data_IF_962903411075
#
_entry.id   IF_962903411075
#
_cell.length_a   1.000
_cell.length_b   1.000
_cell.length_c   1.000
_cell.angle_alpha   90.00
_cell.angle_beta   90.00
_cell.angle_gamma   90.00
#
_symmetry.space_group_name_H-M   'P 1'
#
loop_
_entity.id
_entity.type
_entity.pdbx_description
1 polymer ?
#
# COMPACT_ATOMS: atom_id res chain seq x y z
N UNK A 1 2.55 10.63 -1.34
CA UNK A 1 0.91 10.08 -1.75
C UNK A 1 0.04 10.42 -1.40
N UNK A 2 -1.12 10.62 -2.26
CA UNK A 2 -2.46 11.74 -1.95
C UNK A 2 -3.00 10.45 -0.43
N UNK A 3 -3.91 11.22 0.04
CA UNK A 3 -4.82 11.06 1.21
C UNK A 3 -5.95 9.96 0.52
N UNK A 4 -6.02 9.89 -0.95
CA UNK A 4 -7.07 9.24 -1.03
C UNK A 4 -6.42 7.70 -1.89
N UNK A 5 -5.52 7.47 -1.91
CA UNK A 5 -4.67 6.33 -2.16
C UNK A 5 -4.31 5.70 -0.93
N UNK A 6 -3.94 6.33 0.02
CA UNK A 6 -3.19 5.87 1.24
C UNK A 6 -4.35 5.19 2.27
N UNK A 7 -5.46 6.17 2.48
CA UNK A 7 -6.51 6.15 3.05
C UNK A 7 -7.78 4.86 2.68
N UNK A 8 -7.32 5.42 1.23
CA UNK A 8 -8.40 4.90 0.57
C UNK A 8 -8.40 3.00 0.18
N UNK A 9 -7.60 3.02 -0.57
CA UNK A 9 -7.67 1.63 -0.89
C UNK A 9 -6.16 0.84 -0.86
N UNK A 10 -5.71 1.60 -0.03
CA UNK A 10 -4.09 0.95 0.67
C UNK A 10 -4.78 -0.05 2.00
N UNK A 11 -5.12 1.30 2.69
CA UNK A 11 -5.75 0.95 4.21
C UNK A 11 -6.72 0.09 4.26
N UNK A 12 -7.68 -0.30 2.95
CA UNK A 12 -8.58 -1.19 2.97
C UNK A 12 -8.24 -2.43 2.76
N UNK A 13 -7.30 -2.78 1.78
CA UNK A 13 -6.26 -4.05 1.81
C UNK A 13 -6.18 -4.53 3.30
N UNK A 14 -4.79 -3.27 4.23
CA UNK A 14 -4.32 -3.80 5.05
C UNK A 14 -5.14 -4.27 6.05
N UNK A 15 -6.30 -3.48 6.22
CA UNK A 15 -7.45 -3.69 7.19
C UNK A 15 -8.59 -5.16 7.14
N UNK A 16 -8.93 -5.29 6.10
CA UNK A 16 -9.15 -6.59 5.44
C UNK A 16 -8.06 -7.72 5.59
N UNK A 17 -6.65 -8.02 5.40
CA UNK A 17 -6.08 -8.79 6.03
C UNK A 17 -5.76 -8.80 7.32
N UNK A 18 -5.86 -7.97 7.98
CA UNK A 18 -5.84 -7.70 9.41
C UNK A 18 -4.68 -8.18 10.16
N UNK A 19 -4.62 -8.65 11.38
CA UNK A 19 -3.50 -9.49 12.18
C UNK A 19 -2.19 -8.27 12.22
N UNK A 20 -0.78 -8.92 11.71
CA UNK A 20 -0.14 -8.16 11.25
C UNK A 20 0.17 -7.18 10.28
N UNK A 21 -0.57 -7.20 9.35
CA UNK A 21 -1.11 -6.27 8.11
C UNK A 21 -1.93 -5.32 8.64
N UNK A 22 -2.54 -5.49 9.45
CA UNK A 22 -3.57 -4.13 10.51
C UNK A 22 -2.76 -3.53 11.04
N UNK A 23 -1.33 -3.41 11.34
CA UNK A 23 -0.36 -2.75 11.94
C UNK A 23 0.95 -2.19 11.79
N UNK A 24 1.47 -1.53 13.02
CA UNK A 24 2.37 -1.10 12.59
C UNK A 24 3.52 -2.19 12.28
N UNK A 25 3.62 -3.45 12.27
CA UNK A 25 4.15 -4.82 12.17
C UNK A 25 3.98 -5.22 10.69
N UNK A 26 2.96 -4.07 10.07
CA UNK A 26 2.76 -4.87 9.01
C UNK A 26 4.09 -5.70 8.10
N UNK A 27 4.99 -4.82 8.06
CA UNK A 27 6.30 -4.81 6.99
C UNK A 27 7.12 -6.59 7.32
N UNK A 28 6.85 -7.19 8.39
CA UNK A 28 7.04 -8.58 8.98
C UNK A 28 6.11 -9.51 8.11
N UNK A 29 5.13 -9.77 7.68
CA UNK A 29 4.39 -10.28 6.89
C UNK A 29 4.83 -10.03 5.23
N UNK A 30 5.02 -11.25 4.73
CA UNK A 30 5.61 -11.16 3.16
C UNK A 30 4.72 -10.62 2.17
N UNK A 31 3.03 -10.34 2.41
CA UNK A 31 2.63 -10.28 1.60
C UNK A 31 2.48 -8.52 1.66
N UNK A 32 3.15 -7.89 2.76
CA UNK A 32 3.36 -6.32 2.73
C UNK A 32 4.07 -5.58 1.16
N UNK A 33 5.08 -6.49 1.02
CA UNK A 33 5.90 -6.24 -0.47
C UNK A 33 5.34 -6.08 -1.50
N UNK A 34 4.68 -7.46 -1.35
CA UNK A 34 3.44 -7.53 -2.71
C UNK A 34 2.32 -6.60 -2.93
N UNK A 35 1.96 -6.16 -2.05
CA UNK A 35 0.76 -5.26 -2.16
C UNK A 35 0.87 -3.48 -2.05
N UNK A 36 2.34 -3.06 -1.83
CA UNK A 36 3.07 -2.05 -2.16
C UNK A 36 3.60 -2.08 -3.27
N UNK A 37 3.85 -3.06 -3.84
CA UNK A 37 4.59 -3.29 -5.46
C UNK A 37 2.96 -2.72 -6.21
N UNK A 38 2.07 -3.11 -6.03
CA UNK A 38 0.75 -2.80 -6.61
C UNK A 38 0.48 -1.97 -6.38
N UNK A 39 0.60 -0.83 -5.11
CA UNK A 39 0.16 0.15 -5.03
C UNK A 39 1.38 1.06 -5.90
N UNK A 40 2.40 0.94 -5.79
CA UNK A 40 3.30 1.65 -6.81
C UNK A 40 2.90 1.50 -8.22
N UNK A 41 3.02 0.63 -8.77
CA UNK A 41 2.67 -0.04 -10.47
C UNK A 41 1.19 0.43 -10.27
N UNK A 42 0.27 0.85 -9.35
CA UNK A 42 -0.67 1.96 -9.82
C UNK A 42 -0.55 2.99 -10.32
N UNK A 43 0.83 3.60 -9.02
CA UNK A 43 1.20 4.81 -9.13
C UNK A 43 1.70 5.31 -11.06
N UNK A 44 2.86 4.23 -11.13
CA UNK A 44 3.26 4.32 -12.43
C UNK A 44 2.12 4.26 -13.65
N UNK A 45 1.26 3.75 -13.87
CA UNK A 45 0.15 3.19 -14.08
C UNK A 45 -0.19 5.33 -14.14
N UNK A 46 -0.65 5.86 -13.35
CA UNK A 46 -1.17 7.49 -12.73
C UNK A 46 -0.07 7.97 -13.32
N UNK A 47 1.19 8.04 -13.09
CA UNK A 47 1.84 8.65 -13.85
C UNK A 47 2.03 8.58 -15.14
N UNK A 48 2.39 7.56 -16.10
CA UNK A 48 1.99 7.94 -17.56
C UNK A 48 0.60 8.01 -17.92
N UNK A 49 -0.35 8.06 -17.39
CA UNK A 49 -1.61 8.64 -17.89
C UNK A 49 -1.94 10.07 -17.77
N UNK A 50 -1.69 10.82 -16.71
CA UNK A 50 -1.82 12.07 -16.09
C UNK A 50 -0.31 13.11 -16.34
N UNK A 51 0.67 12.51 -16.35
CA UNK A 51 1.61 12.92 -16.21
C UNK A 51 2.73 12.82 -17.86
N UNK A 52 2.43 11.76 -18.57
CA UNK A 52 2.89 11.17 -20.17
C UNK A 52 3.93 10.37 -19.71
N UNK A 53 4.59 10.21 -20.36
CA UNK A 53 5.36 9.02 -21.06
C UNK A 53 6.67 9.74 -21.10
N UNK A 54 7.13 10.87 -21.10
CA UNK A 54 8.15 11.60 -21.54
C UNK A 54 8.59 12.03 -19.75
N UNK A 55 10.29 11.96 -20.68
CA UNK A 55 11.22 11.52 -19.61
C UNK A 55 11.26 13.37 -18.94
N UNK A 56 11.21 13.71 -17.77
CA UNK A 56 11.06 14.96 -17.22
C UNK A 56 12.13 15.07 -16.65
N UNK A 57 12.88 16.40 -16.10
CA UNK A 57 14.32 16.52 -16.06
C UNK A 57 13.59 17.19 -14.33
N UNK A 58 14.68 16.82 -13.67
CA UNK A 58 14.08 17.29 -12.02
C UNK A 58 13.15 18.72 -12.17
N UNK A 59 13.44 19.69 -12.81
CA UNK A 59 13.30 20.73 -12.58
C UNK A 59 11.91 20.82 -12.99
N UNK A 60 11.29 20.10 -14.51
CA UNK A 60 10.28 19.52 -14.48
C UNK A 60 9.78 19.04 -14.26
N UNK A 61 9.59 18.03 -13.00
CA UNK A 61 9.19 16.91 -11.90
C UNK A 61 8.42 17.65 -11.54
N UNK A 62 9.56 19.24 -10.65
CA UNK A 62 9.16 19.60 -9.78
C UNK A 62 8.44 20.71 -10.23
N UNK A 63 8.24 21.55 -11.34
CA UNK A 63 7.19 22.68 -11.39
C UNK A 63 6.20 21.74 -12.02
N UNK A 64 5.89 20.63 -12.33
CA UNK A 64 4.36 20.33 -12.83
C UNK A 64 3.04 20.09 -12.19
N UNK A 65 2.20 20.50 -13.07
CA UNK A 65 0.57 20.60 -11.99
C UNK A 65 0.03 19.59 -11.42
N UNK A 66 0.66 18.31 -12.14
CA UNK A 66 0.10 16.83 -11.77
C UNK A 66 0.99 15.91 -11.25
N UNK A 67 2.13 16.05 -11.91
CA UNK A 67 3.04 15.39 -10.71
C UNK A 67 3.76 15.52 -9.55
N UNK A 68 3.51 16.85 -9.57
CA UNK A 68 3.85 17.76 -8.32
C UNK A 68 2.32 18.50 -7.56
N UNK A 69 1.78 18.33 -6.60
CA UNK A 69 1.22 19.85 -5.85
C UNK A 69 1.94 19.55 -4.06
N UNK A 70 1.24 20.78 -3.35
CA UNK A 70 2.15 20.83 -2.48
C UNK A 70 0.79 21.07 -1.05
N UNK A 71 1.41 20.43 -0.35
CA UNK A 71 0.11 19.84 0.81
C UNK A 71 0.94 20.55 2.02
N UNK A 72 0.44 21.15 3.07
CA UNK A 72 0.76 20.95 4.03
C UNK A 72 1.19 19.83 4.96
N UNK A 73 2.20 20.30 5.79
CA UNK A 73 2.57 18.61 6.56
C UNK A 73 1.67 18.97 7.72
N UNK A 74 1.70 17.45 8.02
CA UNK A 74 0.94 17.07 9.83
C UNK A 74 1.27 18.19 10.64
N UNK A 75 0.00 18.74 11.31
CA UNK A 75 -0.34 19.85 12.20
C UNK A 75 0.74 21.14 12.00
N UNK A 76 0.86 21.24 10.49
CA UNK A 76 1.81 22.15 10.53
C UNK A 76 1.26 23.10 9.03
N UNK A 77 1.36 24.82 9.00
CA UNK A 77 1.46 25.43 8.67
C UNK A 77 2.49 25.91 7.00
N UNK A 78 3.30 24.75 7.28
CA UNK A 78 5.02 24.53 6.22
C UNK A 78 4.30 23.05 5.13
N UNK A 79 4.42 23.47 4.40
CA UNK A 79 4.02 22.89 3.06
C UNK A 79 5.14 22.00 2.34
N UNK A 80 5.21 20.73 1.85
CA UNK A 80 6.05 20.02 1.29
C UNK A 80 6.49 20.50 0.08
N UNK A 81 7.86 20.83 0.07
CA UNK A 81 8.34 21.27 -1.13
C UNK A 81 8.94 20.16 -1.86
N UNK A 82 8.94 20.24 -3.59
CA UNK A 82 9.60 18.98 -4.48
C UNK A 82 11.11 18.58 -3.78
N UNK A 83 11.63 19.50 -3.16
CA UNK A 83 13.21 19.43 -2.77
C UNK A 83 13.54 18.78 -1.41
N UNK A 84 12.22 18.28 -0.52
CA UNK A 84 12.34 18.09 0.97
C UNK A 84 12.69 16.86 0.64
N UNK A 85 13.92 16.83 1.82
CA UNK A 85 14.58 15.06 1.65
C UNK A 85 13.81 14.12 2.42
N UNK A 86 13.45 13.11 1.30
CA UNK A 86 12.65 12.06 1.96
C UNK A 86 13.68 10.93 3.66
N UNK A 87 12.75 11.33 4.66
CA UNK A 87 13.87 11.02 5.73
C UNK A 87 12.40 9.87 6.30
N UNK A 88 13.76 8.37 7.20
CA UNK A 88 13.24 7.66 7.46
C UNK A 88 12.99 7.76 8.90
N UNK A 89 11.83 7.43 9.64
CA UNK A 89 11.59 7.27 11.28
C UNK A 89 12.45 5.85 11.78
N UNK A 90 13.46 5.93 11.72
CA UNK A 90 14.02 4.74 12.55
C UNK A 90 14.44 4.49 13.94
N UNK A 91 14.29 5.72 14.53
CA UNK A 91 13.74 5.56 15.95
C UNK A 91 12.75 5.22 16.65
N UNK A 92 12.63 4.79 17.82
CA UNK A 92 11.59 4.37 18.58
C UNK A 92 10.85 6.07 18.86
N UNK A 93 9.57 5.71 18.45
CA UNK A 93 8.43 6.89 18.58
C UNK A 93 9.14 7.76 17.16
N UNK A 94 9.78 8.00 16.78
CA UNK A 94 10.13 8.55 15.26
C UNK A 94 10.74 9.94 16.16
N UNK A 95 11.67 9.61 16.96
CA UNK A 95 12.75 10.37 17.76
C UNK A 95 13.93 10.19 16.99
N UNK A 96 14.55 11.39 16.58
CA UNK A 96 15.59 11.88 15.96
C UNK A 96 15.65 11.14 14.71
N UNK A 97 14.57 11.36 13.12
CA UNK A 97 14.69 11.09 11.56
C UNK A 97 15.80 10.87 11.59
N UNK A 98 16.99 10.72 10.64
CA UNK A 98 18.31 10.40 9.68
C UNK A 98 17.28 10.03 8.35
N UNK A 99 18.32 10.57 7.47
CA UNK A 99 18.12 10.22 6.16
C UNK A 99 18.41 8.34 6.12
N UNK A 100 17.76 7.75 5.02
CA UNK A 100 17.67 6.35 5.24
C UNK A 100 19.19 5.91 4.92
N UNK A 101 19.49 6.76 3.72
CA UNK A 101 21.19 6.59 3.45
C UNK A 101 22.07 6.22 4.63
N UNK A 102 22.17 7.29 5.62
CA UNK A 102 23.29 7.54 6.95
C UNK A 102 22.88 6.29 7.61
N UNK A 103 21.81 5.40 7.57
CA UNK A 103 21.45 4.34 8.50
C UNK A 103 22.24 3.13 8.34
N UNK A 104 23.13 2.80 9.64
CA UNK A 104 24.49 2.19 9.37
C UNK A 104 24.16 0.51 9.09
N UNK A 105 22.98 0.16 9.25
CA UNK A 105 22.70 -1.00 9.27
C UNK A 105 21.76 -1.74 7.56
N UNK A 106 21.22 -0.49 7.28
CA UNK A 106 20.11 -0.51 5.53
C UNK A 106 20.75 0.62 4.63
N UNK A 107 21.48 1.72 5.47
CA UNK A 107 21.92 2.46 4.05
C UNK A 107 22.33 2.19 3.11
N UNK A 108 23.19 1.54 2.83
CA UNK A 108 24.09 0.64 2.11
C UNK A 108 23.09 0.43 0.61
N UNK A 109 21.53 0.35 1.43
CA UNK A 109 20.74 -0.08 0.16
C UNK A 109 19.98 1.01 -0.64
N UNK A 110 20.14 2.58 0.05
CA UNK A 110 19.84 3.79 -0.34
C UNK A 110 20.78 3.93 -1.14
N UNK A 111 21.74 3.61 -1.00
CA UNK A 111 23.39 4.81 -2.09
C UNK A 111 22.73 4.66 -3.43
N UNK A 112 22.99 6.05 -3.80
CA UNK A 112 22.94 6.22 -5.64
C UNK A 112 21.37 6.46 -5.34
N UNK A 113 20.22 6.54 -4.65
CA UNK A 113 19.08 6.40 -4.84
C UNK A 113 18.43 8.41 -4.66
N UNK A 114 17.71 8.50 -5.48
CA UNK A 114 17.54 10.15 -4.73
C UNK A 114 16.42 9.94 -3.44
N UNK A 115 16.99 11.08 -2.60
CA UNK A 115 15.92 11.54 -1.92
C UNK A 115 15.32 12.61 -2.05
N UNK A 116 15.48 13.56 -2.64
CA UNK A 116 13.95 14.01 -2.53
C UNK A 116 12.82 13.79 -3.01
N UNK A 117 11.93 14.09 -2.80
CA UNK A 117 10.36 14.00 -3.77
C UNK A 117 10.39 14.18 -5.27
N UNK A 118 10.72 15.05 -5.94
CA UNK A 118 10.71 15.44 -6.99
C UNK A 118 11.91 13.95 -7.69
N UNK A 119 12.92 13.83 -7.36
CA UNK A 119 13.62 12.64 -7.46
C UNK A 119 12.87 11.44 -7.76
N UNK A 120 11.94 11.12 -6.67
CA UNK A 120 11.63 10.24 -6.38
C UNK A 120 9.96 9.70 -7.09
N UNK A 121 9.94 10.71 -7.98
CA UNK A 121 8.74 10.50 -8.70
C UNK A 121 8.60 9.42 -9.82
N UNK A 122 9.51 9.11 -10.30
CA UNK A 122 10.09 8.71 -11.51
C UNK A 122 10.49 7.22 -11.87
N UNK A 123 10.02 6.04 -11.47
CA UNK A 123 10.63 4.74 -11.23
C UNK A 123 11.92 4.82 -12.07
N UNK A 124 12.18 5.10 -12.76
CA UNK A 124 12.79 4.96 -14.20
C UNK A 124 13.91 5.98 -14.25
N UNK A 125 14.07 6.30 -13.22
CA UNK A 125 15.34 7.77 -12.71
C UNK A 125 15.84 7.88 -11.62
N UNK A 126 15.64 6.46 -11.07
CA UNK A 126 16.44 6.10 -9.55
C UNK A 126 17.93 5.45 -9.40
N UNK A 127 18.58 5.83 -10.46
CA UNK A 127 20.26 5.40 -10.85
C UNK A 127 19.97 4.22 -11.21
N UNK A 128 21.02 3.39 -10.70
CA UNK A 128 21.12 1.80 -10.81
C UNK A 128 20.28 1.06 -10.04
N UNK A 129 19.04 1.58 -9.34
CA UNK A 129 18.05 1.15 -8.29
C UNK A 129 16.82 1.45 -9.50
N UNK A 130 16.82 1.93 -10.64
CA UNK A 130 15.53 2.01 -11.62
C UNK A 130 15.05 0.50 -11.64
N UNK A 131 13.25 0.46 -12.26
CA UNK A 131 12.91 -0.01 -12.46
C UNK A 131 11.88 -0.21 -13.82
N UNK A 132 11.03 -1.87 -14.77
CA UNK A 132 10.29 -1.64 -14.86
C UNK A 132 9.47 -2.63 -14.20
N UNK A 133 8.15 -2.58 -14.87
CA UNK A 133 6.67 -3.61 -14.15
C UNK A 133 6.37 -4.41 -15.72
N UNK A 134 6.29 -5.71 -15.51
CA UNK A 134 5.80 -6.63 -16.37
C UNK A 134 4.30 -7.22 -15.76
N UNK A 135 3.56 -6.61 -16.79
CA UNK A 135 2.26 -6.52 -16.52
C UNK A 135 1.02 -7.51 -17.18
N UNK A 136 0.19 -8.37 -17.19
CA UNK A 136 -0.94 -8.09 -17.78
C UNK A 136 -2.08 -8.58 -17.42
N UNK A 137 -3.31 -9.08 -17.40
CA UNK A 137 -4.86 -8.81 -16.80
C UNK A 137 -5.30 -7.39 -17.19
N UNK A 138 -6.28 -7.23 -16.06
CA UNK A 138 -6.87 -6.11 -16.05
C UNK A 138 -6.20 -4.96 -15.64
N UNK A 139 -4.50 -5.38 -14.92
CA UNK A 139 -4.13 -3.89 -14.48
C UNK A 139 -3.08 -3.65 -15.94
N UNK A 140 -2.88 -4.79 -16.75
CA UNK A 140 -2.59 -4.44 -18.14
C UNK A 140 -3.29 -3.11 -19.00
N UNK A 141 -4.51 -3.96 -19.04
CA UNK A 141 -5.83 -3.26 -19.67
C UNK A 141 -5.98 -1.92 -18.97
N UNK A 142 -5.82 -1.54 -17.89
CA UNK A 142 -6.03 -0.01 -17.28
C UNK A 142 -4.48 0.69 -17.56
N UNK A 143 -3.18 0.10 -17.56
CA UNK A 143 -2.37 0.85 -17.94
C UNK A 143 -2.74 1.43 -19.29
N UNK A 144 -3.00 0.06 -20.41
CA UNK A 144 -3.22 0.54 -21.81
C UNK A 144 -3.98 1.46 -22.05
N UNK A 145 -5.67 1.71 -21.40
CA UNK A 145 -6.36 2.08 -21.73
C UNK A 145 -6.93 3.38 -21.22
N UNK A 146 -5.92 3.57 -19.60
CA UNK A 146 -6.31 4.38 -19.14
C UNK A 146 -6.20 6.40 -19.41
N UNK A 147 -5.57 6.71 -20.62
CA UNK A 147 -5.97 8.20 -21.65
C UNK A 147 -7.70 8.09 -21.89
N UNK A 148 -8.15 6.50 -22.14
CA UNK A 148 -9.92 7.08 -22.69
C UNK A 148 -10.74 6.79 -20.72
N UNK A 149 -9.76 6.72 -19.44
CA UNK A 149 -10.77 6.89 -18.31
C UNK A 149 -11.21 8.10 -17.81
N UNK A 150 -12.49 8.30 -17.67
CA UNK A 150 -13.00 9.50 -17.57
C UNK A 150 -12.60 10.13 -16.14
N UNK A 151 -12.09 11.62 -16.49
CA UNK A 151 -11.60 12.44 -15.50
C UNK A 151 -12.21 12.87 -14.55
N UNK A 152 -13.79 12.24 -14.28
CA UNK A 152 -14.55 12.93 -13.83
C UNK A 152 -15.03 12.37 -12.25
N UNK A 153 -14.37 10.54 -12.72
CA UNK A 153 -15.13 9.63 -11.32
C UNK A 153 -13.87 10.01 -10.40
N UNK A 154 -14.56 10.80 -9.74
CA UNK A 154 -14.06 10.57 -8.40
C UNK A 154 -14.97 9.62 -7.77
N UNK A 155 -14.84 8.26 -7.19
CA UNK A 155 -16.20 7.93 -6.31
C UNK A 155 -16.03 9.07 -5.09
N UNK A 156 -17.52 9.17 -5.36
CA UNK A 156 -18.51 9.78 -4.17
C UNK A 156 -18.03 9.21 -3.00
N UNK A 157 -16.91 9.73 -2.19
CA UNK A 157 -16.86 9.35 -1.03
C UNK A 157 -17.79 9.07 -0.27
N UNK A 158 -17.93 7.84 0.31
CA UNK A 158 -19.67 7.48 0.77
C UNK A 158 -19.50 7.90 2.23
N UNK A 159 -18.46 8.08 2.91
CA UNK A 159 -18.24 8.47 4.12
C UNK A 159 -16.75 9.25 4.52
N UNK A 160 -17.02 11.01 3.68
CA UNK A 160 -15.95 11.62 4.11
C UNK A 160 -16.66 13.11 4.29
N UNK A 161 -17.52 13.76 4.54
CA UNK A 161 -17.51 14.88 4.95
C UNK A 161 -16.72 15.75 4.61
N UNK A 162 -15.62 16.20 4.51
CA UNK A 162 -14.31 16.55 4.71
C UNK A 162 -13.50 16.71 2.94
N UNK A 163 -14.39 17.31 2.42
CA UNK A 163 -13.65 17.62 0.75
C UNK A 163 -12.23 17.87 1.24
N UNK A 164 -11.36 16.69 1.28
CA UNK A 164 -9.51 17.31 1.40
C UNK A 164 -9.62 18.73 0.70
N UNK A 165 -8.70 19.11 1.32
CA UNK A 165 -8.09 20.78 1.04
C UNK A 165 -7.35 20.04 0.14
N UNK A 166 -7.50 20.55 -1.49
CA UNK A 166 -6.68 20.10 -2.58
C UNK A 166 -5.31 20.71 -2.33
N UNK A 167 -4.33 19.78 -2.36
CA UNK A 167 -2.68 20.71 -2.07
C UNK A 167 -2.74 21.42 -3.22
N UNK A 168 -1.46 22.64 -3.01
CA UNK A 168 -1.58 23.94 -4.10
C UNK A 168 -0.59 23.50 -5.17
N UNK A 169 -1.12 23.90 -6.54
CA UNK A 169 -0.15 23.37 -7.56
C UNK A 169 0.45 24.32 -7.14
N UNK A 170 2.26 24.00 -7.92
CA UNK A 170 3.27 25.22 -8.09
C UNK A 170 2.70 25.74 -9.06
N UNK A 171 3.77 27.06 -9.39
CA UNK A 171 3.97 28.09 -10.64
C UNK A 171 4.71 27.25 -11.55
N UNK A 172 4.37 27.09 -12.69
CA UNK A 172 4.87 26.09 -14.23
C UNK A 172 6.25 26.90 -14.74
N UNK A 173 6.70 27.75 -14.00
CA UNK A 173 8.27 28.79 -14.23
C UNK A 173 9.35 27.97 -13.94
N UNK A 174 9.42 27.16 -13.28
CA UNK A 174 10.58 26.29 -12.88
C UNK A 174 11.36 27.03 -11.53
N UNK A 175 10.56 27.65 -10.62
CA UNK A 175 11.43 28.37 -9.54
C UNK A 175 10.37 27.65 -8.24
N UNK A 176 10.99 27.34 -7.03
CA UNK A 176 10.68 27.67 -6.06
C UNK A 176 10.22 28.85 -5.38
N UNK A 177 9.24 28.61 -4.46
CA UNK A 177 8.94 29.97 -3.66
C UNK A 177 9.80 31.42 -3.21
N UNK A 178 11.10 30.46 -2.99
CA UNK A 178 11.86 31.33 -2.95
C UNK A 178 12.58 32.29 -4.16
N UNK A 179 12.30 31.90 -5.31
CA UNK A 179 12.93 32.47 -6.52
C UNK A 179 14.56 31.55 -6.80
N UNK A 180 14.93 30.29 -6.38
CA UNK A 180 15.76 29.84 -6.72
C UNK A 180 15.67 28.94 -7.93
N UNK A 181 16.35 28.37 -8.32
CA UNK A 181 15.63 27.50 -9.56
C UNK A 181 16.10 26.15 -9.33
N UNK A 182 15.14 25.65 -9.63
CA UNK A 182 14.67 24.15 -9.35
C UNK A 182 15.90 23.11 -10.09
N UNK A 183 16.30 23.81 -10.94
CA UNK A 183 17.61 22.21 -11.68
C UNK A 183 18.91 22.50 -10.86
N UNK A 184 18.89 23.72 -9.85
CA UNK A 184 20.07 24.11 -9.10
C UNK A 184 19.75 23.14 -7.70
N UNK A 185 18.96 22.95 -7.05
CA UNK A 185 19.01 22.10 -6.14
C UNK A 185 18.52 20.77 -6.38
N UNK A 186 19.08 20.16 -7.47
CA UNK A 186 18.25 18.79 -7.49
C UNK A 186 20.19 18.58 -6.63
N UNK A 187 19.63 17.75 -5.72
CA UNK A 187 21.12 16.67 -5.27
C UNK A 187 21.42 15.45 -5.85
N UNK A 188 21.00 15.33 -6.68
CA UNK A 188 21.13 13.98 -7.49
C UNK A 188 21.34 13.92 -9.18
N UNK A 189 21.98 15.08 -9.89
CA UNK A 189 21.82 15.27 -11.08
C UNK A 189 22.25 14.01 -11.85
N UNK A 190 22.88 12.97 -11.36
CA UNK A 190 23.53 11.77 -11.86
C UNK A 190 22.05 11.42 -12.36
N UNK A 191 21.74 10.69 -11.23
CA UNK A 191 20.02 10.47 -11.82
C UNK A 191 18.81 10.50 -12.79
N UNK A 192 19.37 11.91 -13.27
CA UNK A 192 18.57 13.04 -13.92
C UNK A 192 18.11 12.33 -15.21
N UNK A 193 17.30 11.81 -15.95
CA UNK A 193 17.22 11.40 -17.35
C UNK A 193 17.95 10.67 -17.92
N UNK A 194 18.20 9.17 -16.99
CA UNK A 194 19.47 8.41 -17.65
C UNK A 194 18.90 6.83 -17.03
N UNK A 195 18.34 6.73 -18.08
CA UNK A 195 18.23 5.00 -18.18
C UNK A 195 17.15 4.45 -19.76
N UNK A 196 17.57 3.52 -19.45
CA UNK A 196 16.98 2.42 -20.62
C UNK A 196 15.13 1.76 -20.38
N UNK A 197 14.84 2.09 -19.16
CA UNK A 197 13.89 0.93 -18.51
C UNK A 197 12.63 1.95 -19.21
N UNK A 198 11.39 0.96 -19.34
CA UNK A 198 10.25 1.35 -19.90
C UNK A 198 9.36 1.49 -18.42
N UNK A 199 8.59 2.36 -18.61
CA UNK A 199 7.40 2.30 -17.30
C UNK A 199 6.82 1.11 -16.92
N UNK A 200 6.00 0.08 -17.89
CA UNK A 200 5.87 -1.58 -18.21
C UNK A 200 5.79 -2.21 -18.95
N UNK A 201 6.18 -3.42 -19.09
CA UNK A 201 5.98 -4.28 -20.44
C UNK A 201 4.95 -4.69 -20.12
N UNK A 202 4.16 -5.44 -21.05
CA UNK A 202 2.87 -5.90 -21.30
C UNK A 202 3.10 -7.41 -21.79
N UNK A 203 2.44 -8.03 -21.32
CA UNK A 203 3.23 -9.83 -21.03
C UNK A 203 1.62 -10.67 -21.51
N UNK A 204 1.77 -11.63 -22.11
CA UNK A 204 1.37 -12.96 -22.21
C UNK A 204 1.20 -13.78 -20.60
N UNK A 205 0.27 -14.79 -20.50
CA UNK A 205 0.22 -15.71 -18.88
C UNK A 205 1.70 -16.35 -19.32
N UNK A 206 2.24 -16.59 -20.36
CA UNK A 206 3.69 -16.99 -19.98
C UNK A 206 4.91 -16.04 -19.53
N UNK A 207 4.51 -14.92 -19.03
CA UNK A 207 5.75 -13.94 -18.92
C UNK A 207 6.35 -13.08 -20.48
N UNK A 208 5.93 -13.60 -21.30
CA UNK A 208 6.40 -12.75 -22.84
C UNK A 208 5.92 -11.83 -23.03
N UNK A 209 6.94 -10.52 -23.41
CA UNK A 209 6.44 -9.42 -24.05
C UNK A 209 5.56 -9.55 -25.20
N UNK A 210 4.34 -9.02 -25.46
CA UNK A 210 3.41 -8.47 -26.47
C UNK A 210 3.60 -7.30 -27.08
N UNK A 211 2.94 -7.06 -28.21
CA UNK A 211 3.35 -6.27 -29.06
C UNK A 211 2.33 -4.52 -28.50
N UNK A 212 2.68 -3.77 -28.67
CA UNK A 212 2.00 -2.68 -28.24
C UNK A 212 0.26 -2.31 -28.84
N UNK A 213 -0.22 -3.06 -30.34
CA UNK A 213 -1.30 -3.47 -30.75
C UNK A 213 -1.80 -4.62 -30.22
N UNK A 214 -1.54 -5.82 -29.83
CA UNK A 214 -1.83 -7.21 -29.20
C UNK A 214 -3.45 -6.84 -29.25
N UNK A 215 -4.37 -7.44 -29.34
CA UNK A 215 -5.51 -7.38 -28.69
C UNK A 215 -6.03 -7.84 -27.47
N UNK A 216 -6.32 -7.45 -26.53
CA UNK A 216 -6.75 -7.83 -25.34
C UNK A 216 -6.83 -9.24 -24.27
N UNK A 217 -7.22 -10.18 -25.36
CA UNK A 217 -7.21 -11.63 -25.07
C UNK A 217 -5.80 -12.15 -25.38
N UNK A 218 -4.72 -11.14 -25.81
CA UNK A 218 -3.29 -11.36 -25.52
C UNK A 218 -2.80 -11.42 -24.36
N UNK A 219 -3.38 -10.66 -23.20
CA UNK A 219 -2.74 -10.64 -22.11
C UNK A 219 -3.93 -10.94 -21.42
N UNK A 220 -5.32 -10.49 -21.27
CA UNK A 220 -6.51 -11.24 -20.50
C UNK A 220 -6.14 -12.86 -20.57
N UNK A 221 -5.32 -13.64 -20.52
CA UNK A 221 -5.63 -15.15 -21.31
C UNK A 221 -6.26 -15.83 -20.41
N UNK A 222 -6.60 -15.72 -18.66
CA UNK A 222 -7.54 -16.45 -17.60
C UNK A 222 -8.28 -16.44 -18.26
N UNK A 223 -9.54 -17.87 -18.23
CA UNK A 223 -10.75 -17.66 -18.37
C UNK A 223 -11.46 -17.07 -17.09
N UNK A 224 -11.41 -17.22 -16.20
CA UNK A 224 -12.13 -16.80 -14.97
C UNK A 224 -12.22 -15.20 -14.87
N UNK A 225 -10.35 -14.78 -15.51
CA UNK A 225 -10.66 -13.18 -15.60
C UNK A 225 -11.60 -12.43 -16.83
N UNK A 226 -11.55 -13.33 -18.15
CA UNK A 226 -11.96 -12.89 -18.73
C UNK A 226 -13.83 -12.97 -18.72
N UNK A 227 -14.59 -14.11 -18.04
CA UNK A 227 -15.65 -13.70 -17.49
C UNK A 227 -15.99 -12.75 -17.49
N UNK A 228 -15.13 -12.27 -16.17
CA UNK A 228 -15.67 -10.71 -15.40
C UNK A 228 -15.50 -9.54 -15.99
N UNK A 229 -13.93 -9.28 -17.29
CA UNK A 229 -13.91 -8.59 -18.02
C UNK A 229 -15.34 -8.17 -19.11
N UNK A 230 -15.39 -9.47 -19.97
CA UNK A 230 -16.28 -9.75 -20.71
C UNK A 230 -17.69 -9.33 -20.63
N UNK A 231 -17.90 -9.84 -19.15
CA UNK A 231 -19.53 -9.46 -18.39
C UNK A 231 -19.43 -7.91 -18.00
N UNK A 232 -17.91 -7.30 -17.38
CA UNK A 232 -18.06 -5.62 -17.97
C UNK A 232 -18.30 -5.63 -18.78
N UNK A 233 -17.49 -5.40 -19.65
CA UNK A 233 -17.73 -4.53 -21.06
C UNK A 233 -18.91 -4.78 -21.74
N UNK A 234 -19.63 -5.81 -21.76
CA UNK A 234 -20.93 -5.99 -22.46
C UNK A 234 -22.02 -5.07 -21.58
N UNK A 235 -22.28 -5.28 -20.24
CA UNK A 235 -22.99 -4.42 -19.80
C UNK A 235 -22.85 -2.97 -20.11
N UNK A 236 -21.67 -2.33 -19.68
CA UNK A 236 -21.47 -1.02 -19.89
C UNK A 236 -21.69 -0.49 -21.44
N UNK A 237 -21.51 -1.78 -22.15
CA UNK A 237 -21.86 -1.34 -23.65
C UNK A 237 -23.52 -1.39 -23.68
N UNK A 238 -23.73 -1.99 -23.39
CA UNK A 238 -25.54 -2.18 -22.91
C UNK A 238 -26.27 -0.85 -22.92
N UNK A 239 -25.14 -0.17 -21.75
CA UNK A 239 -25.98 0.63 -20.45
C UNK A 239 -25.70 2.12 -21.40
N UNK A 240 -25.00 2.11 -22.61
CA UNK A 240 -24.40 3.20 -22.84
C UNK A 240 -23.26 4.11 -22.72
N UNK A 241 -22.33 3.30 -21.94
CA UNK A 241 -21.07 3.60 -22.37
C UNK A 241 -20.75 3.35 -20.34
N UNK A 242 -19.68 4.51 -20.54
CA UNK A 242 -18.93 3.94 -18.94
C UNK A 242 -18.96 5.29 -18.33
N UNK A 243 -19.92 5.12 -17.65
CA UNK A 243 -20.60 6.43 -16.38
C UNK A 243 -20.42 6.24 -15.29
N UNK A 244 -20.80 6.98 -14.38
CA UNK A 244 -20.69 6.68 -13.28
C UNK A 244 -22.00 6.11 -12.29
N UNK A 245 -23.02 6.65 -13.07
CA UNK A 245 -24.23 5.99 -12.73
C UNK A 245 -24.34 4.29 -13.56
N UNK A 246 -23.82 4.24 -14.60
CA UNK A 246 -23.48 2.69 -15.13
C UNK A 246 -22.61 2.18 -14.48
N UNK A 247 -21.67 2.55 -13.76
CA UNK A 247 -20.44 1.74 -12.84
C UNK A 247 -21.40 1.49 -11.55
N UNK A 248 -22.38 2.46 -10.68
CA UNK A 248 -23.12 1.99 -10.00
C UNK A 248 -24.06 1.23 -10.41
N UNK A 249 -24.89 1.11 -11.02
CA UNK A 249 -25.45 0.07 -11.64
C UNK A 249 -24.72 -1.35 -11.69
N UNK A 250 -23.90 -1.58 -12.00
CA UNK A 250 -22.88 -2.66 -12.37
C UNK A 250 -22.39 -3.10 -10.85
N UNK A 251 -22.25 -2.07 -9.56
CA UNK A 251 -22.16 -2.57 -8.62
C UNK A 251 -23.22 -3.67 -7.79
N UNK A 252 -24.41 -2.60 -8.00
CA UNK A 252 -25.54 -2.68 -7.77
C UNK A 252 -26.14 -4.65 -8.27
N UNK A 253 -25.61 -4.34 -9.30
CA UNK A 253 -26.27 -5.96 -10.14
C UNK A 253 -25.19 -7.30 -9.64
N UNK A 254 -23.56 -6.63 -9.31
CA UNK A 254 -22.85 -7.63 -8.77
C UNK A 254 -22.97 -7.93 -6.75
N UNK A 255 -23.62 -7.28 -5.98
CA UNK A 255 -24.27 -7.08 -4.65
C UNK A 255 -25.44 -7.66 -4.78
N UNK A 256 -26.34 -7.69 -6.06
CA UNK A 256 -27.70 -8.47 -5.77
C UNK A 256 -27.66 -9.66 -6.69
N UNK A 257 -26.26 -10.39 -7.36
CA UNK A 257 -25.81 -11.74 -7.42
C UNK A 257 -25.26 -12.11 -6.23
N UNK A 258 -24.60 -11.47 -5.87
CA UNK A 258 -23.84 -12.13 -4.00
C UNK A 258 -24.96 -12.78 -3.45
N UNK A 259 -25.67 -11.97 -3.52
CA UNK A 259 -26.96 -11.73 -2.04
C UNK A 259 -28.17 -13.03 -2.85
N UNK A 260 -28.11 -12.81 -3.79
CA UNK A 260 -29.17 -14.21 -4.63
C UNK A 260 -28.56 -15.48 -4.79
N UNK A 261 -27.71 -15.48 -5.07
CA UNK A 261 -26.33 -16.29 -6.16
C UNK A 261 -25.23 -17.00 -4.99
N UNK A 262 -24.56 -16.56 -4.32
CA UNK A 262 -23.87 -16.67 -3.47
C UNK A 262 -23.91 -16.97 -1.89
N UNK A 263 -24.80 -17.28 -1.27
CA UNK A 263 -24.87 -17.27 0.46
C UNK A 263 -25.59 -16.23 0.80
N UNK A 264 -25.67 -15.27 -0.20
CA UNK A 264 -26.38 -13.97 1.05
C UNK A 264 -25.44 -13.00 1.18
N UNK A 265 -25.77 -11.77 1.17
CA UNK A 265 -24.77 -10.54 1.55
C UNK A 265 -25.19 -10.56 3.29
N UNK A 266 -24.34 -10.59 4.13
CA UNK A 266 -24.39 -11.02 5.32
C UNK A 266 -23.85 -9.81 5.63
N UNK A 267 -24.49 -8.97 6.80
CA UNK A 267 -24.37 -8.18 7.98
C UNK A 267 -23.00 -8.35 9.16
N UNK A 268 -21.82 -7.67 9.34
CA UNK A 268 -21.16 -7.40 10.33
C UNK A 268 -21.30 -8.38 11.90
N UNK A 269 -20.86 -8.59 12.66
CA UNK A 269 -21.40 -9.05 14.03
C UNK A 269 -21.27 -7.88 14.76
N UNK A 270 -22.54 -7.56 15.82
CA UNK A 270 -22.61 -6.77 16.70
C UNK A 270 -21.01 -6.40 17.32
N UNK A 271 -20.04 -7.69 17.33
CA UNK A 271 -18.77 -7.46 18.10
C UNK A 271 -17.78 -6.42 17.71
N UNK A 272 -18.02 -7.24 15.66
CA UNK A 272 -17.27 -6.51 15.11
C UNK A 272 -17.82 -4.90 14.95
N UNK A 273 -18.75 -4.63 14.67
CA UNK A 273 -19.46 -2.82 14.62
C UNK A 273 -18.84 -2.33 15.92
N UNK A 274 -18.65 -2.93 17.14
CA UNK A 274 -18.32 -2.03 18.06
C UNK A 274 -17.20 -2.01 18.44
N UNK A 275 -16.42 -3.14 17.72
CA UNK A 275 -14.81 -2.65 17.81
C UNK A 275 -14.23 -1.88 16.86
N UNK A 276 -14.66 -2.22 15.40
CA UNK A 276 -13.88 -1.24 14.76
C UNK A 276 -14.92 0.01 14.37
N UNK A 277 -15.65 0.22 14.79
CA UNK A 277 -16.87 1.42 14.53
C UNK A 277 -17.48 1.45 12.93
N UNK A 278 -17.68 0.35 12.70
CA UNK A 278 -18.18 0.49 11.24
C UNK A 278 -19.54 0.49 11.45
N UNK A 279 -20.29 0.25 10.02
CA UNK A 279 -22.09 0.73 10.48
C UNK A 279 -22.64 -1.38 9.73
N UNK A 280 -22.08 -1.26 8.50
CA UNK A 280 -22.57 -2.86 8.13
C UNK A 280 -21.40 -2.30 6.27
N UNK A 281 -21.29 -3.33 6.01
CA UNK A 281 -20.89 -4.07 4.69
C UNK A 281 -21.27 -2.89 3.47
N UNK A 282 -20.30 -2.33 2.57
CA UNK A 282 -21.41 -1.53 1.33
C UNK A 282 -22.23 -2.68 0.36
N UNK A 283 -22.26 -3.66 0.00
CA UNK A 283 -22.73 -4.68 -0.56
C UNK A 283 -24.62 -4.68 0.53
N UNK A 284 -24.20 -4.66 1.37
CA UNK A 284 -25.35 -4.68 2.47
C UNK A 284 -26.24 -3.40 2.83
N UNK A 285 -25.96 -2.55 2.40
CA UNK A 285 -26.78 -1.42 2.28
C UNK A 285 -27.08 -1.26 0.91
N UNK A 286 -26.36 -1.37 -0.48
CA UNK A 286 -26.81 -1.82 -1.41
C UNK A 286 -28.41 -2.76 -2.16
N UNK A 287 -27.71 -3.67 -1.07
CA UNK A 287 -28.90 -5.14 -1.18
C UNK A 287 -30.47 -4.32 -0.41
N UNK A 288 -30.31 -4.11 0.55
CA UNK A 288 -31.45 -3.33 1.70
C UNK A 288 -32.00 -2.02 0.83
N UNK A 289 -31.35 -1.60 0.11
CA UNK A 289 -31.70 -0.33 -0.98
C UNK A 289 -32.66 -0.78 -1.86
N UNK A 290 -31.91 -1.49 -2.41
CA UNK A 290 -32.97 -2.20 -4.01
C UNK A 290 -34.03 -3.27 -3.19
N UNK A 291 -33.57 -3.85 -2.30
CA UNK A 291 -35.05 -4.67 -1.33
C UNK A 291 -35.95 -3.94 -1.63
N UNK A 292 -35.71 -2.66 -0.46
CA UNK A 292 -37.22 -1.42 0.17
C UNK A 292 -37.07 -0.69 -1.05
N UNK A 293 -36.76 -1.09 -2.23
CA UNK A 293 -37.11 -0.30 -3.55
C UNK A 293 -37.33 1.41 -3.86
N UNK A 294 -35.85 1.71 -2.61
CA UNK A 294 -35.16 3.08 -2.67
C UNK A 294 -34.67 3.18 -3.83
N UNK A 295 -34.22 1.83 -4.57
CA UNK A 295 -33.02 2.07 -5.73
C UNK A 295 -33.41 1.06 -6.60
N UNK A 296 -33.46 1.24 -7.87
CA UNK A 296 -33.16 -0.25 -8.59
C UNK A 296 -31.97 -0.37 -9.51
N UNK A 297 -32.14 -1.22 -10.03
CA UNK A 297 -31.36 -1.91 -11.00
C UNK A 297 -31.66 -1.90 -12.49
N UNK A 298 -30.75 -0.91 -13.58
CA UNK A 298 -31.51 -0.17 -14.68
C UNK A 298 -31.48 -1.54 -15.96
N UNK A 299 -29.96 -2.26 -15.46
CA UNK A 299 -29.63 -3.23 -16.85
C UNK A 299 -30.74 -4.17 -16.43
N UNK A 300 -32.36 -4.46 -17.26
CA UNK A 300 -33.15 -5.54 -17.07
C UNK A 300 -33.07 -6.92 -16.92
N UNK A 301 -31.55 -7.00 -17.85
CA UNK A 301 -31.34 -8.46 -18.32
C UNK A 301 -29.69 -8.90 -17.01
N UNK A 302 -29.64 -7.85 -16.06
CA UNK A 302 -28.53 -8.18 -15.42
C UNK A 302 -28.68 -9.74 -14.80
N UNK A 303 -29.64 -10.24 -14.47
CA UNK A 303 -30.12 -11.09 -14.03
C UNK A 303 -29.61 -12.62 -14.69
N UNK A 304 -30.07 -12.82 -15.93
CA UNK A 304 -29.71 -13.70 -16.58
C UNK A 304 -28.17 -13.72 -17.02
N UNK A 305 -27.80 -12.24 -17.53
CA UNK A 305 -26.63 -12.38 -17.61
C UNK A 305 -25.23 -12.89 -16.93
N UNK A 306 -25.60 -12.27 -15.60
CA UNK A 306 -24.78 -12.83 -14.41
C UNK A 306 -24.68 -14.56 -14.44
N UNK A 307 -26.00 -15.03 -14.88
CA UNK A 307 -26.50 -16.54 -14.66
C UNK A 307 -25.54 -16.80 -15.41
N UNK A 308 -25.37 -16.31 -16.70
CA UNK A 308 -24.80 -17.13 -17.58
C UNK A 308 -23.42 -17.02 -17.62
N UNK A 309 -22.89 -16.32 -16.99
CA UNK A 309 -21.19 -15.96 -17.29
C UNK A 309 -20.84 -16.49 -15.48
N UNK A 310 -21.28 -16.51 -15.04
CA UNK A 310 -20.84 -16.95 -13.57
C UNK A 310 -21.31 -18.25 -12.81
N UNK A 311 -22.53 -18.32 -13.46
CA UNK A 311 -23.62 -19.55 -12.55
C UNK A 311 -24.06 -19.30 -10.92
N UNK A 312 -25.36 -19.97 -10.85
CA UNK A 312 -25.69 -19.57 -10.03
C UNK A 312 -26.16 -20.84 -9.06
N UNK A 313 -25.21 -21.14 -8.48
CA UNK A 313 -25.25 -23.06 -7.46
C UNK A 313 -26.00 -23.08 -6.50
N UNK A 314 -27.21 -23.50 -6.67
CA UNK A 314 -28.52 -24.17 -6.27
C UNK A 314 -27.41 -23.98 -4.23
N UNK A 315 -28.41 -23.71 -3.39
CA UNK A 315 -27.54 -24.09 -2.24
C UNK A 315 -27.31 -25.49 -1.71
N UNK A 316 -26.03 -26.11 -1.69
CA UNK A 316 -26.23 -27.24 -1.62
C UNK A 316 -26.11 -27.81 0.04
N UNK A 317 -27.64 -27.92 0.40
CA UNK A 317 -28.43 -28.54 1.84
C UNK A 317 -27.79 -29.69 1.83
N UNK A 318 -26.36 -29.85 1.70
CA UNK A 318 -26.37 -30.92 2.69
C UNK A 318 -26.90 -30.86 3.87
N UNK A 319 -27.62 -32.24 3.83
CA UNK A 319 -28.31 -32.55 5.28
C UNK A 319 -27.32 -33.28 6.13
N UNK A 320 -26.19 -32.51 6.61
CA UNK A 320 -25.64 -32.87 8.02
C UNK A 320 -26.33 -33.12 8.96
N UNK A 321 -27.43 -33.68 8.81
CA UNK A 321 -28.28 -34.26 9.88
C UNK A 321 -27.36 -35.13 10.87
N UNK A 322 -26.87 -34.82 11.48
CA UNK A 322 -25.63 -35.56 12.43
C UNK A 322 -26.09 -34.77 13.67
N UNK A 323 -27.11 -35.06 14.16
CA UNK A 323 -27.26 -34.73 15.70
C UNK A 323 -26.27 -34.19 16.76
N UNK A 324 -26.33 -33.00 16.93
CA UNK A 324 -25.43 -33.14 18.39
C UNK A 324 -26.30 -32.47 19.28
N UNK A 325 -27.34 -33.34 19.91
CA UNK A 325 -27.82 -33.41 20.88
C UNK A 325 -27.44 -34.00 22.06
N UNK A 326 -26.79 -32.96 22.54
CA UNK A 326 -26.62 -33.03 24.08
C UNK A 326 -25.72 -34.28 24.81
N UNK A 327 -24.51 -33.52 25.49
CA UNK A 327 -23.59 -33.87 26.21
C UNK A 327 -23.08 -32.78 27.00
N UNK A 328 -23.66 -33.34 28.49
CA UNK A 328 -23.03 -32.25 29.81
C UNK A 328 -21.72 -32.60 29.66
N UNK A 329 -21.06 -31.91 30.17
CA UNK A 329 -19.77 -32.15 30.96
C UNK A 329 -18.89 -31.46 31.00
N UNK A 330 -18.45 -29.78 32.37
CA UNK A 330 -18.75 -30.27 33.59
C UNK A 330 -17.88 -29.05 34.07
N UNK A 331 -18.59 -28.77 35.04
CA UNK A 331 -17.84 -27.31 36.03
C UNK A 331 -16.13 -27.74 36.68
N UNK A 332 -15.00 -27.04 36.59
CA UNK A 332 -14.34 -26.61 37.58
C UNK A 332 -12.75 -26.10 36.69
N UNK A 333 -12.24 -24.67 37.51
CA UNK A 333 -12.53 -24.17 38.12
C UNK A 333 -12.12 -22.54 37.61
N UNK A 334 -12.93 -21.51 38.73
CA UNK A 334 -12.78 -20.44 38.50
C UNK A 334 -11.49 -19.64 38.44
N UNK A 335 -11.37 -18.79 38.07
CA UNK A 335 -10.20 -17.66 38.08
C UNK A 335 -10.41 -16.17 37.78
N UNK A 336 -11.22 -15.74 38.38
CA UNK A 336 -12.15 -14.01 38.24
C UNK A 336 -11.05 -13.28 38.62
N UNK A 337 -11.07 -12.14 37.75
CA UNK A 337 -10.48 -11.21 37.88
C UNK A 337 -11.43 -10.02 37.46
N UNK A 338 -12.21 -9.38 37.92
CA UNK A 338 -13.18 -7.97 37.59
C UNK A 338 -11.96 -7.14 37.38
N UNK A 339 -12.16 -6.05 35.77
CA UNK A 339 -12.16 -4.78 36.94
C UNK A 339 -12.93 -3.85 35.72
N UNK A 340 -13.15 -3.14 36.25
CA UNK A 340 -14.73 -2.22 35.88
C UNK A 340 -13.84 -1.21 34.56
N UNK A 341 -14.68 -0.75 33.73
CA UNK A 341 -14.76 -0.15 32.24
C UNK A 341 -15.33 0.74 32.74
N UNK A 342 -14.20 2.08 33.18
CA UNK A 342 -14.69 3.53 33.39
C UNK A 342 -14.34 4.05 31.55
N UNK A 343 -15.10 4.92 30.84
CA UNK A 343 -15.41 5.53 29.57
C UNK A 343 -14.83 6.65 29.96
N UNK A 344 -13.54 7.28 28.73
CA UNK A 344 -13.05 8.16 28.20
C UNK A 344 -13.25 7.61 26.56
N UNK A 345 -13.40 8.72 26.38
CA UNK A 345 -13.65 8.93 24.55
C UNK A 345 -12.20 9.80 24.12
N UNK A 346 -11.80 9.09 23.20
CA UNK A 346 -10.41 9.50 22.62
C UNK A 346 -10.04 9.47 21.12
N UNK A 347 -10.58 9.98 20.48
CA UNK A 347 -10.48 9.80 19.11
C UNK A 347 -9.08 10.41 18.85
N UNK A 348 -8.37 9.36 17.96
CA UNK A 348 -7.07 9.30 17.98
C UNK A 348 -6.31 8.34 16.66
N UNK A 349 -6.17 8.58 15.28
CA UNK A 349 -5.50 7.78 14.74
C UNK A 349 -3.68 7.83 14.25
N UNK A 350 -3.61 6.38 14.49
CA UNK A 350 -2.39 6.08 14.63
C UNK A 350 -1.16 6.67 15.16
N UNK A 351 -0.75 6.61 16.19
CA UNK A 351 0.60 5.93 16.97
C UNK A 351 -0.25 5.66 18.70
N UNK A 352 -0.42 4.38 19.00
CA UNK A 352 -0.72 3.96 20.43
C UNK A 352 1.16 3.94 20.95
N UNK A 353 0.85 5.02 22.28
CA UNK A 353 2.36 4.32 22.69
C UNK A 353 2.14 3.16 23.66
N UNK A 354 3.48 2.74 23.59
CA UNK A 354 3.22 1.82 24.37
C UNK A 354 3.94 2.49 25.91
N UNK A 355 3.13 2.12 27.13
CA UNK A 355 3.44 2.81 28.38
C UNK A 355 4.16 1.08 29.34
N UNK A 356 5.58 1.40 29.32
CA UNK A 356 5.75 0.17 29.83
C UNK A 356 5.40 0.16 31.51
N UNK A 357 5.30 -1.67 31.45
CA UNK A 357 5.40 -2.25 32.78
C UNK A 357 6.64 -2.43 33.76
N UNK A 358 7.36 -1.05 33.19
CA UNK A 358 8.69 -1.47 34.85
C UNK A 358 8.27 -0.59 36.04
N UNK A 359 8.64 -1.36 37.22
CA UNK A 359 8.67 -0.13 38.45
C UNK A 359 7.12 0.45 39.65
N UNK A 360 7.44 -1.04 40.18
CA UNK A 360 7.19 -0.81 41.67
C UNK A 360 7.09 -2.00 42.22
N UNK A 361 8.28 -2.67 42.92
CA UNK A 361 8.64 -3.61 43.92
C UNK A 361 9.49 -3.40 45.23
N UNK A 362 9.30 -2.19 45.96
CA UNK A 362 9.69 -2.18 47.43
C UNK A 362 9.51 -3.74 48.30
N UNK A 363 10.28 -4.25 48.50
CA UNK A 363 9.96 -4.53 49.81
C UNK A 363 11.94 -5.28 50.11
N UNK A 364 12.48 -4.27 51.60
CA UNK A 364 12.80 -5.34 52.12
C UNK A 364 14.54 -5.34 52.39
N UNK A 365 15.51 -4.48 53.66
CA UNK A 365 16.36 -4.94 53.53
C UNK A 365 16.74 -6.31 54.48
N UNK A 366 17.89 -6.65 54.33
CA UNK A 366 18.78 -7.10 55.47
C UNK A 366 20.19 -7.47 54.92
N UNK A 367 21.09 -7.43 56.07
CA UNK A 367 22.45 -7.26 56.17
C UNK A 367 23.28 -8.14 56.22
N UNK A 368 24.77 -8.15 55.45
CA UNK A 368 25.81 -9.12 55.90
C UNK A 368 26.73 -9.26 54.88
N UNK A 369 27.71 -7.84 54.83
CA UNK A 369 28.93 -7.95 55.17
C UNK A 369 30.10 -8.60 53.55
N UNK A 370 30.92 -7.96 53.51
CA UNK A 370 31.91 -7.95 52.51
C UNK A 370 32.94 -8.96 53.47
N UNK A 371 34.21 -9.55 52.17
CA UNK A 371 34.98 -8.44 51.79
C UNK A 371 35.93 -9.32 50.83
N UNK A 372 36.58 -8.02 50.21
CA UNK A 372 37.76 -8.22 49.19
C UNK A 372 38.85 -9.00 49.48
N UNK A 373 39.93 -9.37 48.38
CA UNK A 373 40.89 -9.19 48.48
C UNK A 373 41.77 -8.74 46.81
N UNK A 374 42.25 -7.93 46.95
CA UNK A 374 43.38 -7.68 46.46
C UNK A 374 44.35 -8.32 45.44
N UNK A 375 45.36 -8.62 44.28
CA UNK A 375 46.54 -8.16 44.03
C UNK A 375 46.65 -8.49 42.33
N UNK A 376 47.20 -7.59 41.59
CA UNK A 376 48.76 -7.19 41.13
C UNK A 376 48.60 -8.24 40.23
N UNK A 377 49.06 -7.20 38.68
CA UNK A 377 50.94 -6.95 38.00
C UNK A 377 51.78 -8.37 37.72
N UNK A 378 51.99 -8.82 36.67
CA UNK A 378 53.47 -9.08 36.14
C UNK A 378 53.15 -9.25 34.90
N UNK A 379 53.81 -8.07 34.72
CA UNK A 379 54.48 -7.99 32.76
C UNK A 379 55.57 -8.95 32.55
N UNK A 380 56.20 -9.09 31.16
CA UNK A 380 57.06 -8.94 30.15
C UNK A 380 57.42 -10.12 29.73
N UNK A 381 57.32 -9.24 28.07
CA UNK A 381 57.70 -9.75 26.95
C UNK A 381 59.29 -9.97 26.87
N UNK A 382 60.45 -10.49 25.89
CA UNK A 382 60.07 -10.11 24.49
C UNK A 382 60.57 -11.38 23.81
N UNK A 383 60.32 -10.64 22.35
CA UNK A 383 60.92 -10.58 20.47
C UNK A 383 61.92 -12.52 20.43
N UNK A 384 62.17 -12.64 19.70
CA UNK A 384 62.53 -11.93 18.25
C UNK A 384 63.15 -13.30 17.16
N UNK A 385 62.82 -13.42 16.13
CA UNK A 385 63.39 -14.21 14.66
C UNK A 385 62.99 -13.84 13.42
N UNK A 386 63.99 -13.34 12.61
CA UNK A 386 63.72 -12.26 11.40
C UNK A 386 64.42 -12.95 10.41
N UNK A 387 63.75 -12.79 8.62
CA UNK A 387 64.21 -13.25 7.91
C UNK A 387 64.57 -14.27 7.11
N UNK A 388 64.60 -14.56 5.90
CA UNK A 388 65.09 -14.02 4.67
C UNK A 388 64.25 -13.89 3.53
N UNK A 389 64.66 -13.26 2.61
CA UNK A 389 63.85 -12.36 1.32
C UNK A 389 64.80 -13.62 -0.03
N UNK A 390 63.40 -13.65 -0.83
CA UNK A 390 63.78 -14.10 -2.25
C UNK A 390 62.81 -13.66 -3.35
N UNK A 391 62.89 -12.76 -3.97
CA UNK A 391 61.42 -12.36 -5.18
C UNK A 391 62.12 -13.02 -6.39
N UNK A 392 61.58 -13.52 -6.96
CA UNK A 392 61.74 -13.05 -9.20
C UNK A 392 60.79 -13.51 -9.68
N UNK A 393 60.40 -12.50 -10.64
CA UNK A 393 59.76 -11.86 -11.66
C UNK A 393 59.63 -12.82 -12.60
N UNK A 394 58.27 -12.47 -13.20
CA UNK A 394 57.66 -12.66 -14.64
C UNK A 394 58.37 -12.84 -16.12
N UNK A 395 57.50 -13.18 -16.98
CA UNK A 395 57.89 -13.09 -18.06
C UNK A 395 56.70 -13.65 -18.78
N UNK A 396 55.74 -13.57 -20.07
CA UNK A 396 55.74 -11.99 -21.03
C UNK A 396 54.68 -12.54 -22.28
N UNK A 397 54.70 -11.25 -22.99
CA UNK A 397 53.83 -11.49 -24.18
C UNK A 397 52.48 -11.18 -24.03
N UNK A 398 51.74 -10.19 -25.35
CA UNK A 398 52.51 -9.12 -25.93
C UNK A 398 51.47 -7.88 -25.52
#
# INVERSE_FOLDING_TARGET
MSPLVEQGCHNHVHGSLGSTMGNFTSPADPIFWSHHAMVDLLHVTFHKCRVGTERLTFAQKASHPVAWTSCARRNSTVTFRPTDEVTMRTGERGMNPIAASTDPLIGRFFTGIPNQFAGLMDTRDLGSSSYEYYISGQVATMYTQCDASPTSRKLEETHSKSIPTMCGVPDSDGYDENGNDYASLNNYPETDHHDKHQDAVIVDSTGRPIHEHASRDAYVSEESEKKVVDWHEQTLAALGGDSQENMDDLERQACMFEHICLGGTKDYSPEFKALWKVTEPRCKTIVDAVLNRDETIKYESWRETMELAFGCPEPSYTNDTSAYSGGSWGSSASGSLSSTITNDVDTSNDTNHLTDMLDNAEVGTSVMEDPEPTTEVVEISPATNVLEDRSISSTRKN
#
